data_IF_384431527746
#
_entry.id   IF_384431527746
#
_cell.length_a   1.000
_cell.length_b   1.000
_cell.length_c   1.000
_cell.angle_alpha   90.00
_cell.angle_beta   90.00
_cell.angle_gamma   90.00
#
_symmetry.space_group_name_H-M   'P 1'
#
loop_
_entity.id
_entity.type
_entity.pdbx_description
1 polymer ?
#
# COMPACT_ATOMS: atom_id res chain seq x y z
N UNK A 1 -15.18 -58.88 -38.82
CA UNK A 1 -14.88 -57.77 -37.62
C UNK A 1 -13.62 -57.12 -37.51
N UNK A 2 -13.11 -56.01 -38.80
CA UNK A 2 -11.90 -55.32 -38.69
C UNK A 2 -12.46 -53.98 -38.90
N UNK A 3 -13.60 -53.09 -38.80
CA UNK A 3 -14.02 -52.28 -39.32
C UNK A 3 -13.94 -50.91 -38.39
N UNK A 4 -14.08 -51.18 -37.05
CA UNK A 4 -14.42 -50.41 -36.12
C UNK A 4 -13.29 -50.01 -35.48
N UNK A 5 -12.00 -49.91 -35.52
CA UNK A 5 -10.98 -49.19 -34.56
C UNK A 5 -10.10 -47.96 -35.87
N UNK A 6 -10.77 -47.46 -36.77
CA UNK A 6 -10.06 -46.77 -36.91
C UNK A 6 -11.08 -45.49 -37.40
N UNK A 7 -11.68 -44.65 -37.14
CA UNK A 7 -12.45 -43.71 -36.68
C UNK A 7 -12.58 -43.00 -35.06
N UNK A 8 -11.77 -43.34 -34.23
CA UNK A 8 -11.35 -43.22 -33.19
C UNK A 8 -10.33 -42.51 -32.91
N UNK A 9 -9.37 -42.09 -33.40
CA UNK A 9 -7.65 -41.60 -34.21
C UNK A 9 -7.59 -40.87 -34.36
N UNK A 10 -8.70 -40.35 -35.27
CA UNK A 10 -8.83 -38.56 -35.89
C UNK A 10 -9.63 -37.56 -35.17
N UNK A 11 -9.90 -37.98 -34.26
CA UNK A 11 -10.72 -36.63 -33.15
C UNK A 11 -9.63 -36.40 -32.03
N UNK A 12 -8.93 -37.24 -31.80
CA UNK A 12 -7.52 -36.47 -30.86
C UNK A 12 -6.77 -35.44 -31.37
N UNK A 13 -6.34 -34.79 -32.43
CA UNK A 13 -5.77 -33.61 -32.82
C UNK A 13 -5.70 -32.78 -33.41
N UNK A 14 -7.09 -31.99 -33.01
CA UNK A 14 -7.71 -31.24 -33.11
C UNK A 14 -8.30 -30.06 -31.76
N UNK A 15 -7.65 -29.72 -30.61
CA UNK A 15 -7.29 -29.32 -29.47
C UNK A 15 -6.12 -29.08 -28.63
N UNK A 16 -5.63 -28.18 -29.83
CA UNK A 16 -4.34 -27.51 -28.78
C UNK A 16 -4.06 -25.98 -29.81
N UNK A 17 -5.28 -25.67 -30.35
CA UNK A 17 -4.82 -24.27 -30.50
C UNK A 17 -6.04 -23.51 -29.59
N UNK A 18 -5.80 -23.52 -28.08
CA UNK A 18 -6.60 -22.52 -27.45
C UNK A 18 -5.89 -21.10 -28.32
N UNK A 19 -6.37 -20.52 -28.80
CA UNK A 19 -6.43 -19.21 -28.65
C UNK A 19 -6.40 -18.39 -27.51
N UNK A 20 -5.31 -17.94 -27.17
CA UNK A 20 -4.48 -16.92 -25.96
C UNK A 20 -6.16 -15.78 -26.44
N UNK A 21 -7.17 -15.76 -25.79
CA UNK A 21 -7.85 -14.71 -25.75
C UNK A 21 -7.05 -13.23 -25.43
N UNK A 22 -7.22 -12.35 -26.52
CA UNK A 22 -6.50 -11.38 -26.00
C UNK A 22 -7.18 -10.02 -25.14
N UNK A 23 -8.03 -10.39 -24.67
CA UNK A 23 -8.92 -9.70 -23.54
C UNK A 23 -8.28 -9.85 -21.94
N UNK A 24 -7.79 -10.46 -21.83
CA UNK A 24 -7.07 -10.94 -20.29
C UNK A 24 -6.08 -9.97 -20.77
N UNK A 25 -5.00 -9.84 -21.31
CA UNK A 25 -3.83 -9.17 -21.20
C UNK A 25 -4.26 -7.44 -21.51
N UNK A 26 -5.62 -7.01 -21.85
CA UNK A 26 -6.01 -5.60 -22.12
C UNK A 26 -6.28 -4.90 -20.49
N UNK A 27 -6.81 -6.18 -19.72
CA UNK A 27 -7.28 -5.60 -18.19
C UNK A 27 -6.52 -5.52 -17.13
N UNK A 28 -5.53 -6.63 -17.43
CA UNK A 28 -4.31 -6.20 -16.43
C UNK A 28 -3.20 -5.16 -16.60
N UNK A 29 -3.09 -5.05 -18.00
CA UNK A 29 -2.56 -4.02 -18.12
C UNK A 29 -2.36 -2.31 -17.68
N UNK A 30 -4.21 -2.39 -18.11
CA UNK A 30 -4.76 -1.28 -18.04
C UNK A 30 -4.80 -0.85 -16.55
N UNK A 31 -5.02 -1.85 -15.26
CA UNK A 31 -4.76 -1.87 -13.71
C UNK A 31 -3.27 -1.35 -13.65
N UNK A 32 -2.62 -1.94 -13.79
CA UNK A 32 -0.70 -1.92 -13.67
C UNK A 32 -0.70 -0.30 -14.40
N UNK A 33 -1.19 0.01 -15.23
CA UNK A 33 -0.58 1.43 -16.02
C UNK A 33 -1.40 2.63 -15.39
N UNK A 34 -2.34 2.30 -14.62
CA UNK A 34 -3.26 3.46 -14.14
C UNK A 34 -2.52 3.35 -12.66
N UNK A 35 -2.42 2.40 -11.92
CA UNK A 35 -1.53 2.30 -10.48
C UNK A 35 -0.43 2.68 -10.75
N UNK A 36 0.94 2.97 -11.95
CA UNK A 36 1.84 3.22 -12.58
C UNK A 36 1.79 4.84 -12.29
N UNK A 37 0.64 5.13 -12.95
CA UNK A 37 0.43 6.66 -13.31
C UNK A 37 0.44 7.56 -11.52
N UNK A 38 -0.52 6.70 -11.42
CA UNK A 38 -0.96 7.37 -9.94
C UNK A 38 0.46 7.38 -8.88
N UNK A 39 0.78 6.15 -9.43
CA UNK A 39 2.59 6.16 -7.88
C UNK A 39 3.70 7.08 -8.40
N UNK A 40 3.54 6.97 -10.02
CA UNK A 40 4.47 7.77 -10.58
C UNK A 40 3.99 9.68 -10.53
N UNK A 41 3.26 9.89 -10.44
CA UNK A 41 2.44 11.24 -9.87
C UNK A 41 2.54 11.86 -8.74
N UNK A 42 2.59 10.85 -7.49
CA UNK A 42 2.46 11.12 -6.21
C UNK A 42 4.30 11.08 -6.09
N UNK A 43 4.89 10.38 -7.03
CA UNK A 43 6.37 10.43 -6.38
C UNK A 43 7.00 12.13 -7.09
N UNK A 44 6.14 11.87 -8.17
CA UNK A 44 6.93 13.14 -8.52
C UNK A 44 6.61 14.22 -7.86
N UNK A 45 5.47 14.71 -7.56
CA UNK A 45 5.01 15.84 -6.69
C UNK A 45 6.13 15.82 -5.39
N UNK A 46 6.42 14.15 -5.24
CA UNK A 46 7.54 14.18 -3.94
C UNK A 46 8.13 14.51 -3.94
N UNK A 47 9.09 14.54 -5.26
CA UNK A 47 10.56 14.72 -5.69
C UNK A 47 10.61 16.27 -6.14
N UNK A 48 9.58 17.03 -6.70
CA UNK A 48 9.36 18.34 -7.21
C UNK A 48 9.81 19.70 -5.92
N UNK A 49 9.01 18.09 -5.08
CA UNK A 49 9.24 19.19 -3.42
C UNK A 49 10.96 19.28 -3.02
N UNK A 50 11.64 18.15 -3.49
CA UNK A 50 12.74 17.70 -2.52
C UNK A 50 13.63 18.35 -4.23
N UNK A 51 13.44 18.65 -5.47
CA UNK A 51 14.01 18.79 -6.58
C UNK A 51 14.67 20.23 -6.48
N UNK A 52 14.83 21.11 -6.17
CA UNK A 52 15.22 22.70 -6.64
C UNK A 52 16.11 22.83 -5.69
N UNK A 53 17.44 22.70 -5.83
CA UNK A 53 18.46 23.56 -4.28
C UNK A 53 17.80 25.09 -5.14
N UNK A 54 16.85 25.10 -3.90
CA UNK A 54 16.08 27.04 -3.02
C UNK A 54 17.72 27.32 -2.95
N UNK A 55 18.67 27.92 -4.18
CA UNK A 55 19.94 28.62 -3.62
C UNK A 55 19.41 29.84 -2.72
N UNK A 56 19.51 29.61 -1.09
CA UNK A 56 19.36 30.83 -0.30
C UNK A 56 19.92 31.55 -0.84
N UNK A 57 19.07 32.34 -1.20
CA UNK A 57 19.12 34.29 -1.27
C UNK A 57 19.04 34.82 -0.02
N UNK A 58 20.25 34.65 0.61
CA UNK A 58 19.61 35.57 1.71
C UNK A 58 19.07 37.07 1.66
N UNK A 59 17.77 36.78 2.65
CA UNK A 59 17.06 37.45 2.62
C UNK A 59 17.11 37.62 4.75
N UNK A 60 17.95 38.54 4.68
CA UNK A 60 18.41 38.77 6.25
C UNK A 60 16.65 38.90 6.75
N UNK A 61 16.26 37.90 7.52
CA UNK A 61 15.04 37.76 8.07
C UNK A 61 15.79 37.35 9.28
N UNK A 62 14.86 37.64 10.78
CA UNK A 62 15.42 37.35 12.11
C UNK A 62 15.74 35.94 12.13
N UNK A 63 16.56 35.87 12.62
CA UNK A 63 16.73 33.81 12.75
C UNK A 63 15.86 33.19 13.46
N UNK A 64 15.09 33.99 14.24
CA UNK A 64 13.77 33.34 15.50
C UNK A 64 12.79 32.53 14.49
N UNK A 65 12.32 32.81 13.12
CA UNK A 65 11.33 32.16 12.42
C UNK A 65 11.65 31.10 11.12
N UNK A 66 13.18 30.94 11.18
CA UNK A 66 14.04 29.83 10.67
C UNK A 66 13.49 28.20 11.63
N UNK A 67 13.03 27.24 10.40
CA UNK A 67 12.72 25.63 10.99
C UNK A 67 14.12 25.58 11.39
N UNK A 68 14.48 24.49 12.43
CA UNK A 68 15.54 23.89 12.70
C UNK A 68 15.20 22.38 12.66
N UNK A 69 16.42 21.98 12.27
CA UNK A 69 16.52 20.08 12.01
C UNK A 69 16.05 19.54 13.73
N UNK A 70 15.01 18.88 13.44
CA UNK A 70 14.93 17.96 14.83
C UNK A 70 16.38 18.13 16.02
N UNK A 71 15.67 17.46 17.37
CA UNK A 71 17.08 16.78 17.90
C UNK A 71 16.69 16.57 18.88
N UNK A 72 17.24 15.49 19.61
CA UNK A 72 16.89 14.28 20.95
C UNK A 72 16.02 15.26 22.29
N UNK A 73 14.73 14.71 22.07
CA UNK A 73 13.79 14.73 23.00
C UNK A 73 12.89 15.84 22.45
N UNK A 74 12.76 16.07 20.97
CA UNK A 74 11.75 16.82 20.08
C UNK A 74 10.67 15.78 19.81
N UNK A 75 9.77 16.44 19.34
CA UNK A 75 8.54 15.90 18.80
C UNK A 75 8.05 16.63 17.77
N UNK A 76 7.75 15.55 16.53
CA UNK A 76 6.50 16.07 15.39
C UNK A 76 5.64 15.16 15.37
N UNK A 77 4.26 16.17 14.90
CA UNK A 77 3.27 15.79 14.97
C UNK A 77 2.94 15.94 13.21
N UNK A 78 2.51 15.17 12.35
CA UNK A 78 2.40 15.28 11.23
C UNK A 78 1.03 14.58 10.73
N UNK A 79 0.31 16.04 9.89
CA UNK A 79 -1.42 15.46 9.46
C UNK A 79 -0.85 15.41 8.28
N UNK A 80 -1.45 13.87 7.24
CA UNK A 80 -0.44 13.21 5.87
C UNK A 80 -2.37 13.10 5.43
N UNK A 81 -2.31 13.44 3.90
CA UNK A 81 -2.88 12.66 3.14
C UNK A 81 -2.17 11.65 2.43
N UNK A 82 -2.74 10.35 2.85
CA UNK A 82 -2.05 8.86 2.34
C UNK A 82 -3.01 8.29 1.54
N UNK A 83 -2.25 7.91 0.18
CA UNK A 83 -2.30 6.89 -0.81
C UNK A 83 -1.97 5.62 -0.51
N UNK A 84 -2.59 4.77 -0.76
CA UNK A 84 -2.13 3.32 -0.40
C UNK A 84 -2.71 2.11 -1.64
N UNK A 85 -1.53 1.80 -2.14
CA UNK A 85 -1.70 1.52 -3.17
C UNK A 85 -1.41 -0.79 -2.92
N UNK A 86 -2.40 -0.97 -3.44
CA UNK A 86 -2.69 -2.53 -2.99
C UNK A 86 -1.83 -3.31 -4.04
N UNK A 87 -0.97 -4.62 -4.10
CA UNK A 87 -1.07 -5.34 -4.95
C UNK A 87 -1.72 -6.31 -4.47
N UNK A 88 -2.29 -6.86 -4.48
CA UNK A 88 -3.40 -8.03 -4.29
C UNK A 88 -3.92 -8.73 -5.27
N UNK A 89 -4.08 -9.94 -6.28
CA UNK A 89 -3.87 -10.40 -6.95
C UNK A 89 -3.83 -11.63 -6.61
N UNK A 90 -4.51 -12.40 -5.55
CA UNK A 90 -4.07 -13.95 -5.20
C UNK A 90 -5.32 -14.92 -5.60
N UNK A 91 -4.94 -15.67 -6.00
CA UNK A 91 -5.97 -16.84 -6.34
C UNK A 91 -6.82 -17.41 -4.80
N UNK A 92 -8.15 -17.70 -5.69
CA UNK A 92 -9.15 -18.18 -4.59
C UNK A 92 -9.46 -19.52 -4.63
N UNK A 93 -9.01 -20.60 -4.08
CA UNK A 93 -9.05 -21.94 -3.71
C UNK A 93 -9.92 -22.37 -3.00
N UNK A 94 -10.75 -24.04 -3.50
CA UNK A 94 -11.82 -24.40 -3.01
C UNK A 94 -11.21 -24.72 -1.74
N UNK A 95 -11.92 -25.32 -0.81
CA UNK A 95 -11.50 -26.15 0.34
C UNK A 95 -10.69 -27.95 -0.14
N UNK A 96 -10.80 -27.73 -0.46
CA UNK A 96 -9.59 -29.26 -1.59
C UNK A 96 -8.45 -28.57 -1.79
N UNK A 97 -8.09 -27.37 -1.94
CA UNK A 97 -6.62 -26.49 -2.61
C UNK A 97 -6.85 -26.66 -3.79
N UNK A 98 -8.30 -27.24 -4.82
CA UNK A 98 -8.35 -26.46 -6.11
C UNK A 98 -8.45 -24.92 -6.46
N UNK A 99 -7.71 -24.39 -7.56
CA UNK A 99 -8.44 -23.38 -8.25
C UNK A 99 -9.62 -22.77 -8.86
N UNK A 100 -10.44 -22.08 -8.25
CA UNK A 100 -11.72 -21.78 -8.52
C UNK A 100 -11.99 -21.17 -9.90
N UNK A 101 -10.28 -20.93 -9.98
CA UNK A 101 -10.14 -19.82 -11.19
C UNK A 101 -10.80 -18.14 -11.24
N UNK A 102 -11.44 -17.42 -9.92
CA UNK A 102 -11.48 -16.41 -9.33
C UNK A 102 -10.43 -15.93 -8.49
N UNK A 103 -9.85 -14.55 -8.47
CA UNK A 103 -8.83 -13.73 -7.90
C UNK A 103 -9.45 -12.82 -7.53
N UNK A 104 -8.81 -12.80 -5.91
CA UNK A 104 -9.07 -11.18 -5.03
C UNK A 104 -8.46 -10.28 -5.62
N UNK A 105 -9.45 -9.13 -5.68
CA UNK A 105 -9.11 -7.83 -5.93
C UNK A 105 -9.37 -7.13 -4.84
N UNK A 106 -8.18 -6.46 -4.31
CA UNK A 106 -8.11 -4.87 -2.68
C UNK A 106 -8.21 -4.04 -3.59
N UNK A 107 -9.02 -2.64 -3.58
CA UNK A 107 -9.08 -1.47 -4.16
C UNK A 107 -7.66 -0.28 -3.66
N UNK A 108 -7.31 0.35 -4.53
CA UNK A 108 -6.74 1.26 -3.93
C UNK A 108 -7.77 2.29 -2.82
N UNK A 109 -7.28 2.88 -2.19
CA UNK A 109 -7.39 3.93 -0.72
C UNK A 109 -6.87 5.23 -0.55
N UNK A 110 -7.40 6.24 -0.84
CA UNK A 110 -7.08 7.48 -0.08
C UNK A 110 -7.69 7.99 1.50
N UNK A 111 -6.47 8.12 2.26
CA UNK A 111 -6.97 8.14 3.82
C UNK A 111 -6.22 9.61 4.26
N UNK A 112 -6.75 10.48 4.99
CA UNK A 112 -6.35 10.90 5.90
C UNK A 112 -5.15 10.15 7.17
N UNK A 113 -3.99 10.52 7.80
CA UNK A 113 -3.38 9.61 8.70
C UNK A 113 -2.99 10.63 9.32
N UNK A 114 -2.52 10.80 10.63
CA UNK A 114 -2.02 10.93 11.67
C UNK A 114 -0.40 10.04 12.13
N UNK A 115 0.26 10.81 12.28
CA UNK A 115 2.32 10.37 12.33
C UNK A 115 2.58 11.26 13.75
N UNK A 116 3.30 10.42 14.50
CA UNK A 116 3.76 11.05 15.98
C UNK A 116 5.48 10.54 15.93
N UNK A 117 5.92 11.57 15.90
CA UNK A 117 7.64 11.41 15.52
C UNK A 117 8.45 11.43 17.03
N UNK A 118 8.93 10.80 17.73
CA UNK A 118 10.06 11.24 18.88
C UNK A 118 11.46 10.63 18.41
N UNK A 119 12.34 12.10 18.84
CA UNK A 119 13.57 12.02 18.43
C UNK A 119 14.32 10.87 19.66
N UNK A 120 14.80 9.83 19.27
CA UNK A 120 15.70 9.73 20.58
C UNK A 120 17.04 10.16 20.74
N UNK A 121 17.66 10.62 19.40
CA UNK A 121 18.53 11.19 19.41
C UNK A 121 18.33 12.09 18.17
N UNK A 122 19.50 12.86 17.68
CA UNK A 122 19.31 13.97 17.07
C UNK A 122 19.49 12.93 15.64
N UNK A 123 19.76 11.30 15.44
CA UNK A 123 19.84 10.48 14.33
C UNK A 123 19.10 9.81 14.25
N UNK A 124 18.30 9.30 15.75
CA UNK A 124 17.17 8.04 15.53
C UNK A 124 16.37 8.88 16.29
N UNK A 125 14.68 8.47 15.40
CA UNK A 125 13.45 8.67 16.08
C UNK A 125 12.37 7.59 15.41
N UNK A 126 12.05 7.63 16.83
CA UNK A 126 10.33 6.19 16.68
C UNK A 126 9.54 7.26 15.84
N UNK A 127 8.83 6.71 15.24
CA UNK A 127 7.29 6.91 14.55
C UNK A 127 6.16 5.84 14.33
N UNK A 128 5.41 6.60 15.12
CA UNK A 128 4.17 5.40 15.28
C UNK A 128 2.91 6.71 14.24
N UNK A 129 2.05 6.07 13.01
CA UNK A 129 1.50 5.93 12.44
C UNK A 129 -0.04 5.91 12.43
N UNK A 130 -1.02 6.41 12.57
CA UNK A 130 -1.99 5.89 13.08
C UNK A 130 -3.19 6.34 11.05
N UNK A 131 -3.90 5.91 10.68
CA UNK A 131 -5.22 5.67 9.91
C UNK A 131 -6.09 4.79 9.94
N UNK A 132 -7.52 4.92 9.16
CA UNK A 132 -8.26 4.20 9.13
C UNK A 132 -8.50 4.30 7.78
N UNK A 133 -9.21 3.29 6.94
CA UNK A 133 -9.43 3.55 5.64
C UNK A 133 -10.46 2.06 5.07
N UNK A 134 -11.38 2.09 4.27
CA UNK A 134 -12.60 1.23 4.00
C UNK A 134 -12.04 0.90 2.60
N UNK A 135 -12.11 -0.72 2.59
CA UNK A 135 -11.57 -1.41 1.85
C UNK A 135 -12.62 -2.11 0.73
N UNK A 136 -13.15 -2.31 -0.17
CA UNK A 136 -13.83 -2.83 -0.53
C UNK A 136 -13.09 -4.46 -1.44
N UNK A 137 -13.26 -5.66 -1.27
CA UNK A 137 -12.69 -6.91 -1.61
C UNK A 137 -13.97 -7.27 -2.59
N UNK A 138 -13.28 -7.71 -3.94
CA UNK A 138 -13.94 -8.09 -4.90
C UNK A 138 -13.30 -9.52 -5.10
N UNK A 139 -14.14 -10.49 -6.07
CA UNK A 139 -13.45 -11.55 -6.55
C UNK A 139 -14.36 -11.37 -7.82
N UNK A 140 -12.75 -11.76 -8.49
CA UNK A 140 -12.71 -11.50 -10.02
C UNK A 140 -12.40 -12.61 -10.61
N UNK A 141 -12.99 -13.27 -12.21
CA UNK A 141 -12.26 -14.18 -13.06
C UNK A 141 -13.45 -14.31 -13.98
N UNK A 142 -13.02 -14.60 -15.33
CA UNK A 142 -13.80 -14.77 -16.16
C UNK A 142 -14.98 -13.52 -16.67
N UNK A 143 -16.18 -14.50 -16.32
CA UNK A 143 -17.32 -13.54 -16.61
C UNK A 143 -17.49 -12.42 -15.17
N UNK A 144 -17.04 -13.23 -13.88
CA UNK A 144 -17.53 -12.61 -12.72
C UNK A 144 -16.60 -10.99 -12.07
N UNK A 145 -17.74 -10.26 -11.99
CA UNK A 145 -16.75 -9.41 -10.68
C UNK A 145 -17.79 -8.74 -9.98
N UNK A 146 -17.44 -9.37 -8.56
CA UNK A 146 -19.03 -9.08 -7.57
C UNK A 146 -18.18 -8.16 -6.29
N UNK A 147 -18.67 -7.54 -5.72
CA UNK A 147 -18.01 -7.26 -4.31
C UNK A 147 -18.23 -8.20 -3.79
N UNK A 148 -17.28 -8.89 -2.29
CA UNK A 148 -17.69 -10.03 -1.45
C UNK A 148 -17.66 -9.27 -0.13
N UNK A 149 -17.04 -8.30 0.08
CA UNK A 149 -16.84 -7.52 1.31
C UNK A 149 -16.17 -6.65 1.34
N UNK A 150 -16.91 -5.95 2.34
CA UNK A 150 -16.60 -4.17 2.63
C UNK A 150 -15.77 -4.11 4.27
N UNK A 151 -14.39 -3.82 4.06
CA UNK A 151 -13.95 -3.92 5.52
C UNK A 151 -13.21 -2.58 6.08
N UNK A 152 -13.21 -2.06 7.30
CA UNK A 152 -12.66 -1.22 7.90
C UNK A 152 -11.40 -1.60 8.33
N UNK A 153 -10.63 -0.92 7.63
CA UNK A 153 -8.71 -1.68 8.23
C UNK A 153 -8.30 -0.49 9.39
N UNK A 154 -7.69 -0.60 10.26
CA UNK A 154 -6.60 0.66 11.00
C UNK A 154 -5.29 -0.47 10.89
N UNK A 155 -4.34 -0.20 9.79
CA UNK A 155 -3.05 -0.48 9.90
C UNK A 155 -1.89 0.68 10.83
N UNK A 156 -2.00 0.41 12.33
CA UNK A 156 -0.72 1.17 12.75
C UNK A 156 0.37 0.06 12.69
N UNK A 157 1.19 2.09 11.96
CA UNK A 157 2.88 1.22 11.61
C UNK A 157 3.97 1.78 12.80
N UNK A 158 4.55 1.16 13.58
CA UNK A 158 5.97 1.93 13.72
C UNK A 158 7.24 1.34 13.77
N UNK A 159 7.84 2.76 12.99
CA UNK A 159 9.46 2.78 12.28
C UNK A 159 10.10 2.97 13.11
N UNK A 160 11.29 2.44 13.27
CA UNK A 160 12.64 3.43 13.73
C UNK A 160 13.05 3.94 13.00
N UNK A 161 13.42 5.14 12.64
CA UNK A 161 14.17 6.06 11.97
C UNK A 161 15.46 6.75 12.07
N UNK A 162 16.09 6.49 10.77
CA UNK A 162 17.92 7.00 10.96
C UNK A 162 17.62 8.06 9.97
N UNK A 163 17.97 9.22 10.54
CA UNK A 163 18.28 11.02 9.64
C UNK A 163 19.79 11.29 9.90
N UNK A 164 19.93 11.46 8.71
CA UNK A 164 21.25 11.30 8.40
C UNK A 164 21.70 13.13 8.71
N UNK A 165 20.84 13.45 8.59
CA UNK A 165 21.32 15.16 8.48
C UNK A 165 20.50 15.71 9.84
N UNK A 166 21.09 16.62 10.48
CA UNK A 166 21.01 17.01 11.56
C UNK A 166 20.92 18.68 11.74
N UNK A 167 21.29 19.07 10.65
CA UNK A 167 21.61 20.56 10.48
C UNK A 167 20.63 21.02 9.30
N UNK A 168 20.17 22.50 8.99
CA UNK A 168 19.62 22.67 8.07
C UNK A 168 18.23 22.54 7.50
N UNK A 169 17.32 23.02 6.43
CA UNK A 169 16.03 22.55 6.22
C UNK A 169 15.46 21.24 6.07
N UNK A 170 16.03 20.71 5.04
CA UNK A 170 16.38 19.46 4.88
C UNK A 170 16.41 18.27 5.83
N UNK A 171 15.56 17.54 6.58
CA UNK A 171 15.97 16.76 7.29
C UNK A 171 15.25 14.98 6.45
N UNK A 172 15.85 14.60 5.59
CA UNK A 172 15.48 13.37 5.26
C UNK A 172 15.85 11.99 5.88
N UNK A 173 14.88 10.88 6.05
CA UNK A 173 14.65 9.69 6.94
C UNK A 173 14.61 8.27 5.92
N UNK A 174 15.36 7.45 6.51
CA UNK A 174 15.35 6.02 6.22
C UNK A 174 14.72 5.73 7.24
N UNK A 175 13.74 4.39 7.48
CA UNK A 175 13.26 3.40 8.49
C UNK A 175 12.67 2.10 8.24
N UNK A 176 12.46 1.30 9.03
CA UNK A 176 12.32 -0.21 9.29
C UNK A 176 11.30 0.03 10.54
N UNK A 177 10.73 -1.09 10.55
CA UNK A 177 8.92 -1.39 11.67
C UNK A 177 8.46 -2.23 11.01
N UNK A 178 7.38 -2.07 12.31
CA UNK A 178 6.63 -3.33 12.34
C UNK A 178 4.93 -2.86 11.57
N UNK A 179 4.57 -3.40 10.99
CA UNK A 179 2.86 -2.97 11.11
C UNK A 179 1.98 -4.09 11.97
N UNK A 180 0.89 -3.82 12.34
CA UNK A 180 -0.11 -4.90 12.36
C UNK A 180 -1.89 -3.87 11.80
N UNK A 181 -1.80 -5.17 10.91
CA UNK A 181 -3.40 -5.00 10.51
C UNK A 181 -4.40 -5.48 11.44
N UNK A 182 -5.34 -4.58 11.55
CA UNK A 182 -6.42 -5.04 12.53
C UNK A 182 -7.85 -4.31 11.37
N UNK A 183 -8.89 -5.85 11.52
CA UNK A 183 -10.16 -5.85 10.21
C UNK A 183 -11.16 -5.40 10.99
N UNK A 184 -12.15 -4.46 11.09
CA UNK A 184 -13.11 -4.17 11.94
C UNK A 184 -14.38 -3.54 11.10
N UNK A 185 -15.72 -3.86 11.86
CA UNK A 185 -16.85 -3.07 11.04
C UNK A 185 -16.92 -4.11 9.57
N UNK A 186 -16.65 -4.96 9.53
CA UNK A 186 -16.93 -5.97 7.98
C UNK A 186 -18.26 -6.24 7.79
N UNK A 187 -18.68 -5.60 6.20
CA UNK A 187 -20.02 -6.08 5.60
C UNK A 187 -19.72 -6.96 4.84
N UNK A 188 -20.42 -7.82 4.92
CA UNK A 188 -20.82 -8.77 3.96
C UNK A 188 -21.97 -8.42 2.93
N UNK A 189 -21.42 -8.72 1.22
CA UNK A 189 -22.00 -8.45 0.30
C UNK A 189 -22.15 -9.88 -0.93
N UNK A 190 -23.14 -9.57 -1.30
CA UNK A 190 -24.44 -11.07 -2.23
C UNK A 190 -23.90 -12.01 -1.64
N UNK A 191 -24.54 -12.02 -0.21
CA UNK A 191 -24.65 -13.35 0.39
C UNK A 191 -23.05 -14.17 0.67
N UNK A 192 -21.85 -13.85 0.45
CA UNK A 192 -20.80 -14.13 0.56
C UNK A 192 -20.61 -13.63 2.44
N UNK A 193 -20.18 -14.73 3.38
CA UNK A 193 -19.39 -14.60 4.41
C UNK A 193 -17.81 -14.48 4.27
N UNK A 194 -17.00 -13.42 4.70
CA UNK A 194 -15.86 -13.31 4.76
C UNK A 194 -15.49 -13.00 5.80
N UNK A 195 -14.01 -13.82 5.74
CA UNK A 195 -13.51 -13.22 7.27
C UNK A 195 -11.91 -13.15 7.18
N UNK A 196 -11.75 -11.85 7.66
CA UNK A 196 -10.08 -12.22 7.20
C UNK A 196 -9.30 -11.70 8.57
N UNK A 197 -7.90 -12.47 9.08
CA UNK A 197 -7.21 -12.15 10.10
C UNK A 197 -6.55 -11.43 10.72
N UNK A 198 -6.62 -10.91 11.70
CA UNK A 198 -5.98 -9.58 12.01
C UNK A 198 -4.06 -10.33 12.07
N UNK A 199 -3.53 -9.39 11.76
CA UNK A 199 -1.58 -10.37 11.78
C UNK A 199 -0.49 -8.94 11.39
N UNK A 200 0.62 -9.20 11.93
CA UNK A 200 1.75 -8.42 11.72
C UNK A 200 2.39 -9.00 10.21
N UNK A 201 3.07 -7.44 9.96
CA UNK A 201 3.69 -7.32 8.51
C UNK A 201 5.39 -6.79 9.21
N UNK A 202 6.07 -6.63 8.61
CA UNK A 202 6.82 -5.31 8.13
C UNK A 202 6.73 -4.24 7.56
N UNK A 203 7.36 -2.79 7.94
CA UNK A 203 7.13 -2.05 6.80
C UNK A 203 9.13 -1.26 6.49
N UNK A 204 9.24 -1.14 5.50
CA UNK A 204 10.80 -0.27 5.41
C UNK A 204 9.85 1.11 4.41
N UNK A 205 10.63 2.42 4.86
CA UNK A 205 10.12 4.19 5.08
C UNK A 205 11.38 4.68 4.19
N UNK A 206 10.99 5.40 3.58
CA UNK A 206 12.00 6.54 3.03
C UNK A 206 11.15 8.16 2.86
N UNK A 207 11.76 8.90 3.46
CA UNK A 207 11.12 10.40 3.34
C UNK A 207 12.08 11.55 3.81
N UNK A 208 11.41 12.73 4.05
CA UNK A 208 11.87 13.96 4.29
C UNK A 208 10.64 15.43 5.26
N UNK A 209 11.23 15.79 5.90
CA UNK A 209 11.08 16.71 6.42
C UNK A 209 11.64 17.96 5.94
N UNK A 210 10.55 18.93 5.22
CA UNK A 210 11.41 20.38 4.71
C UNK A 210 10.80 21.45 5.68
N UNK A 211 11.90 21.82 6.26
CA UNK A 211 11.20 23.14 6.79
C UNK A 211 11.27 24.10 6.17
N UNK A 212 9.31 24.47 6.77
CA UNK A 212 8.77 26.09 5.95
C UNK A 212 9.22 26.99 6.85
N UNK A 213 8.34 27.22 7.75
CA UNK A 213 8.37 28.33 8.84
C UNK A 213 8.68 28.05 10.49
N UNK A 214 9.05 28.74 10.91
CA UNK A 214 8.81 28.47 12.77
C UNK A 214 9.01 26.85 12.81
N UNK A 215 8.25 26.39 13.81
CA UNK A 215 8.10 24.91 13.56
C UNK A 215 7.48 23.94 13.05
N UNK A 216 7.16 24.47 11.66
CA UNK A 216 6.06 23.83 10.87
C UNK A 216 7.41 23.24 9.54
N UNK A 217 7.19 22.06 9.23
CA UNK A 217 7.14 21.26 8.09
C UNK A 217 6.74 20.76 7.11
N UNK A 218 6.78 20.74 5.83
CA UNK A 218 6.48 19.98 4.68
C UNK A 218 7.20 18.29 4.91
N UNK A 219 6.10 17.42 4.98
CA UNK A 219 6.37 15.88 5.11
C UNK A 219 6.04 15.32 3.62
N UNK A 220 7.21 14.75 3.03
CA UNK A 220 6.41 13.37 2.04
C UNK A 220 7.30 12.33 2.68
N UNK A 221 6.18 11.38 2.42
CA UNK A 221 6.94 9.63 2.81
C UNK A 221 6.23 8.55 1.76
N UNK A 222 6.92 7.88 1.55
CA UNK A 222 6.71 6.75 0.85
C UNK A 222 7.44 5.34 1.71
N UNK A 223 6.37 4.25 1.89
CA UNK A 223 6.24 3.35 2.78
C UNK A 223 5.93 1.62 1.76
N UNK A 224 7.21 1.26 1.69
CA UNK A 224 6.74 -0.51 1.45
C UNK A 224 6.34 -1.42 3.07
N UNK A 225 5.06 -1.77 2.92
CA UNK A 225 4.59 -2.54 3.99
C UNK A 225 4.61 -4.06 3.02
N UNK A 226 5.13 -5.05 4.03
CA UNK A 226 4.85 -6.53 2.95
C UNK A 226 4.05 -7.45 4.59
N UNK A 227 2.45 -7.79 3.91
CA UNK A 227 1.85 -8.35 5.04
C UNK A 227 0.95 -9.49 4.05
N UNK A 228 0.42 -10.17 5.18
CA UNK A 228 -0.36 -11.14 4.23
C UNK A 228 -1.71 -11.74 5.00
N UNK A 229 -2.59 -12.49 5.12
CA UNK A 229 -3.48 -12.49 5.84
C UNK A 229 -4.33 -13.76 5.23
N UNK A 230 -5.14 -14.56 5.52
CA UNK A 230 -5.75 -15.63 5.25
C UNK A 230 -7.01 -15.37 5.15
N UNK A 231 -7.98 -15.39 4.11
CA UNK A 231 -9.02 -14.59 3.53
C UNK A 231 -10.07 -16.38 4.09
N UNK A 232 -11.01 -16.70 4.43
CA UNK A 232 -11.90 -17.62 4.62
C UNK A 232 -13.23 -17.14 4.00
N UNK A 233 -13.97 -17.77 3.23
CA UNK A 233 -14.86 -17.35 2.29
C UNK A 233 -16.17 -18.11 2.43
N UNK A 234 -17.48 -18.14 2.57
CA UNK A 234 -18.70 -19.28 3.10
C UNK A 234 -18.37 -20.02 3.94
N UNK A 235 -17.59 -20.01 5.21
CA UNK A 235 -17.15 -20.92 6.35
C UNK A 235 -16.13 -21.38 6.32
N UNK A 236 -15.37 -21.25 4.92
CA UNK A 236 -14.23 -22.29 4.60
C UNK A 236 -14.17 -22.79 3.31
N UNK A 237 -15.43 -23.15 2.89
CA UNK A 237 -15.76 -23.36 1.27
C UNK A 237 -14.73 -23.12 0.13
N UNK A 238 -14.18 -21.41 0.43
CA UNK A 238 -13.62 -21.20 -0.77
C UNK A 238 -12.43 -20.39 0.25
N UNK A 239 -10.93 -20.48 0.14
CA UNK A 239 -9.52 -19.45 0.80
C UNK A 239 -8.88 -18.76 -0.05
N UNK A 240 -8.68 -18.20 0.37
CA UNK A 240 -7.41 -17.41 -0.59
C UNK A 240 -6.74 -16.78 0.87
N UNK A 241 -4.64 -17.33 0.27
CA UNK A 241 -3.93 -16.52 1.28
C UNK A 241 -3.45 -14.90 -0.12
N UNK A 242 -4.04 -13.87 0.82
CA UNK A 242 -3.93 -12.77 0.64
C UNK A 242 -2.97 -11.90 0.96
N UNK A 243 -1.78 -11.55 -0.06
CA UNK A 243 -0.78 -10.94 -0.27
C UNK A 243 -0.91 -9.58 -0.13
N UNK A 244 -1.32 -8.52 0.70
CA UNK A 244 -1.49 -7.37 0.49
C UNK A 244 -0.50 -6.12 -0.07
N UNK A 245 0.33 -6.58 0.15
CA UNK A 245 2.12 -5.83 0.27
C UNK A 245 1.84 -4.41 -0.27
N UNK A 246 1.34 -3.57 0.21
CA UNK A 246 1.32 -2.17 -0.36
C UNK A 246 2.12 -1.35 -0.58
N UNK A 247 1.81 -0.26 -1.55
CA UNK A 247 2.72 1.04 -1.18
C UNK A 247 2.13 1.89 -0.84
N UNK A 248 2.87 2.75 0.15
CA UNK A 248 2.24 3.61 0.69
C UNK A 248 2.76 5.07 0.77
N UNK A 249 1.93 5.77 -0.39
CA UNK A 249 2.52 7.28 -0.37
C UNK A 249 1.65 8.42 0.37
N UNK A 250 2.80 9.50 0.98
CA UNK A 250 1.78 10.19 1.91
C UNK A 250 2.69 11.73 1.84
N UNK A 251 1.65 12.77 1.60
CA UNK A 251 2.34 14.48 1.80
C UNK A 251 1.59 14.66 3.02
N UNK A 252 2.16 15.68 3.32
CA UNK A 252 1.44 16.64 5.02
C UNK A 252 2.50 17.71 5.46
N UNK A 253 1.52 17.76 6.62
CA UNK A 253 2.01 18.97 7.31
C UNK A 253 2.93 18.50 8.74
N UNK A 254 3.95 18.57 9.08
CA UNK A 254 4.56 18.44 10.32
C UNK A 254 4.30 19.50 11.03
N UNK A 255 4.25 19.23 12.94
CA UNK A 255 4.60 20.69 13.76
C UNK A 255 6.11 19.80 14.67
N UNK A 256 6.34 20.43 15.17
CA UNK A 256 7.75 20.24 16.24
C UNK A 256 7.05 20.70 17.36
N UNK A 257 7.53 20.30 18.42
CA UNK A 257 7.47 20.57 19.59
C UNK A 257 8.78 20.47 20.47
#
# INVERSE_FOLDING_TARGET
MRWIKAAWLRSAHHASDAEERPHQAAWTSGITEVKAYKFATLVAIAAAAVGTPVLAQSAAGSTADAWTAPRAGDWIVTGRVTDVFSEADDAVTTAAGADSGLHVDVGDSVMPTLGFTYFLTDHLAVEAILGATQHEIRAQGGATDVAVHETWVLPPVVTLQYRPLTEGRFSPYVGAGVNYMVFFNGEDKNNFKVKLDDGFGYALQAGADIGVKGPWSLNVDVKKVWFNTDADINDGALKSDVDLDPWVVSVGFGRKF
#
